data_IF_829680089180
#
_entry.id   IF_829680089180
#
_cell.length_a   1.000
_cell.length_b   1.000
_cell.length_c   1.000
_cell.angle_alpha   90.00
_cell.angle_beta   90.00
_cell.angle_gamma   90.00
#
_symmetry.space_group_name_H-M   'P 1'
#
loop_
_entity.id
_entity.type
_entity.pdbx_description
1 polymer ?
#
# COMPACT_ATOMS: atom_id res chain seq x y z
N UNK A 1 9.28 -20.72 6.92
CA UNK A 1 9.02 -19.22 6.71
C UNK A 1 8.77 -19.04 5.44
N UNK A 2 7.43 -18.68 4.60
CA UNK A 2 6.93 -18.18 3.18
C UNK A 2 8.10 -17.65 2.91
N UNK A 3 8.41 -18.20 1.01
CA UNK A 3 8.67 -17.24 0.35
C UNK A 3 8.52 -16.38 -0.28
N UNK A 4 9.55 -14.97 0.00
CA UNK A 4 8.91 -13.56 -0.31
C UNK A 4 9.91 -13.44 -1.68
N UNK A 5 8.82 -12.55 -2.85
CA UNK A 5 9.25 -12.03 -3.86
C UNK A 5 8.51 -10.76 -3.57
N UNK A 6 9.74 -10.15 -4.10
CA UNK A 6 9.37 -8.13 -4.39
C UNK A 6 9.86 -7.76 -5.63
N UNK A 7 8.68 -6.93 -6.31
CA UNK A 7 8.60 -6.55 -7.31
C UNK A 7 9.49 -5.22 -6.70
N UNK A 8 9.62 -4.28 -8.04
CA UNK A 8 10.05 -2.60 -8.02
C UNK A 8 8.74 -1.78 -8.01
N UNK A 9 9.15 -1.39 -6.35
CA UNK A 9 7.84 -0.66 -5.54
C UNK A 9 7.66 0.72 -6.38
N UNK A 10 6.81 1.48 -7.13
CA UNK A 10 7.34 2.23 -8.23
C UNK A 10 7.14 4.06 -6.68
N UNK A 11 6.58 3.79 -5.30
CA UNK A 11 6.32 4.38 -4.69
C UNK A 11 7.89 4.83 -3.93
N UNK A 12 8.70 3.73 -3.72
CA UNK A 12 10.12 4.32 -3.62
C UNK A 12 10.49 5.56 -4.27
N UNK A 13 10.77 5.27 -5.84
CA UNK A 13 11.23 6.20 -6.29
C UNK A 13 10.65 7.69 -6.29
N UNK A 14 9.12 7.54 -6.05
CA UNK A 14 8.36 8.82 -6.02
C UNK A 14 8.47 9.22 -4.31
N UNK A 15 9.60 8.86 -3.43
CA UNK A 15 9.22 8.92 -2.16
C UNK A 15 10.96 9.69 -2.68
N UNK A 16 11.82 9.19 -3.16
CA UNK A 16 13.20 10.03 -3.67
C UNK A 16 13.21 11.23 -4.10
N UNK A 17 12.15 11.07 -5.21
CA UNK A 17 11.70 12.47 -6.63
C UNK A 17 11.43 13.42 -5.01
N UNK A 18 10.24 13.11 -3.85
CA UNK A 18 9.86 13.93 -3.60
C UNK A 18 11.23 14.60 -2.07
N UNK A 19 11.91 13.61 -1.58
CA UNK A 19 12.91 14.34 -1.10
C UNK A 19 13.82 15.28 -1.77
N UNK A 20 14.27 15.30 -3.04
CA UNK A 20 15.14 15.47 -3.79
C UNK A 20 14.17 17.10 -4.02
N UNK A 21 12.91 16.87 -4.58
CA UNK A 21 12.35 18.49 -4.14
C UNK A 21 12.49 18.72 -3.28
N UNK A 22 12.25 18.55 -1.93
CA UNK A 22 12.73 19.30 -0.45
C UNK A 22 14.22 19.70 -0.66
N UNK A 23 14.91 18.86 -0.77
CA UNK A 23 16.61 19.19 -1.07
C UNK A 23 16.45 20.72 -2.20
N UNK A 24 15.92 20.42 -3.01
CA UNK A 24 16.13 21.68 -4.08
C UNK A 24 15.46 22.96 -3.66
N UNK A 25 14.37 22.66 -2.95
CA UNK A 25 13.60 24.19 -2.55
C UNK A 25 14.17 24.39 -1.44
N UNK A 26 14.60 23.90 -0.74
CA UNK A 26 15.69 24.11 0.80
C UNK A 26 17.28 25.40 0.14
N UNK A 27 17.60 24.78 -0.61
CA UNK A 27 18.87 25.26 -1.37
C UNK A 27 18.42 26.70 -2.36
N UNK A 28 17.41 26.79 -3.15
CA UNK A 28 16.76 27.57 -3.56
C UNK A 28 16.33 28.82 -2.31
N UNK A 29 16.03 28.13 -1.00
CA UNK A 29 15.60 29.46 0.01
C UNK A 29 17.16 30.24 0.32
N UNK A 30 18.05 29.29 0.60
CA UNK A 30 19.30 29.51 0.58
C UNK A 30 20.02 30.39 -0.14
N UNK A 31 19.92 30.38 -1.65
CA UNK A 31 20.63 31.00 -2.68
C UNK A 31 19.31 32.46 -2.76
N UNK A 32 18.60 32.70 -2.67
CA UNK A 32 17.58 33.35 -2.35
C UNK A 32 17.97 34.37 -1.25
N UNK A 33 18.24 33.93 0.10
CA UNK A 33 18.82 34.44 1.32
C UNK A 33 20.05 35.12 1.29
N UNK A 34 21.49 34.98 0.38
CA UNK A 34 22.22 35.03 0.10
C UNK A 34 22.11 36.54 -1.07
N UNK A 35 21.28 36.16 -2.29
CA UNK A 35 21.22 36.78 -3.23
C UNK A 35 20.25 38.39 -2.63
N UNK A 36 19.84 38.52 -1.55
CA UNK A 36 18.92 39.25 -0.98
C UNK A 36 19.87 40.39 -0.10
N UNK A 37 21.06 39.76 0.40
CA UNK A 37 22.19 40.22 1.61
C UNK A 37 23.13 40.53 0.11
N UNK A 38 23.76 39.94 -0.89
CA UNK A 38 24.76 40.54 -1.38
C UNK A 38 23.79 41.93 -2.52
N UNK A 39 22.66 41.53 -3.13
CA UNK A 39 22.43 42.67 -3.97
C UNK A 39 21.71 43.57 -3.56
N UNK A 40 21.13 43.77 -2.24
CA UNK A 40 20.08 44.78 -1.48
C UNK A 40 19.22 45.30 -2.55
N UNK A 41 18.46 44.89 -3.34
CA UNK A 41 17.89 44.88 -3.84
C UNK A 41 16.55 44.25 -4.45
N UNK A 42 15.83 44.38 -5.04
CA UNK A 42 14.36 44.00 -5.75
C UNK A 42 13.92 42.93 -4.30
N UNK A 43 13.95 43.31 -2.92
CA UNK A 43 13.20 42.56 -2.44
C UNK A 43 12.27 42.40 -1.77
N UNK A 44 11.40 42.60 -2.96
CA UNK A 44 9.95 42.34 -3.00
C UNK A 44 9.62 40.91 -3.87
N UNK A 45 10.65 41.27 -4.93
CA UNK A 45 10.83 39.46 -5.61
C UNK A 45 11.24 38.46 -5.21
N UNK A 46 12.55 39.10 -4.28
CA UNK A 46 13.42 38.35 -2.93
C UNK A 46 12.22 37.62 -2.17
N UNK A 47 11.29 38.24 -1.92
CA UNK A 47 10.76 37.28 -0.63
C UNK A 47 9.30 36.11 -0.88
N UNK A 48 9.18 37.00 -2.73
CA UNK A 48 7.92 35.92 -2.73
C UNK A 48 8.89 34.87 -3.33
N UNK A 49 10.38 34.59 -3.87
CA UNK A 49 10.59 33.47 -4.01
C UNK A 49 11.17 32.56 -3.10
N UNK A 50 11.25 33.27 -2.01
CA UNK A 50 11.86 32.78 -0.74
C UNK A 50 10.22 32.13 0.02
N UNK A 51 9.30 32.48 -0.24
CA UNK A 51 7.77 31.65 0.15
C UNK A 51 6.64 31.19 -0.81
N UNK A 52 7.66 31.06 -2.28
CA UNK A 52 7.53 29.95 -2.66
C UNK A 52 8.04 28.88 -2.20
N UNK A 53 9.49 28.81 -1.90
CA UNK A 53 10.63 28.03 -1.71
C UNK A 53 10.34 26.94 -0.64
N UNK A 54 9.62 28.23 0.65
CA UNK A 54 9.15 27.61 1.89
C UNK A 54 7.89 26.62 1.46
N UNK A 55 6.87 27.60 0.82
CA UNK A 55 5.87 26.18 0.46
C UNK A 55 6.03 25.08 -0.10
N UNK A 56 6.87 24.98 -1.35
CA UNK A 56 7.43 23.77 -2.01
C UNK A 56 8.35 23.09 -0.44
N UNK A 57 9.08 23.71 -0.11
CA UNK A 57 9.47 22.36 1.23
C UNK A 57 7.87 21.89 1.92
N UNK A 58 7.39 22.37 2.63
CA UNK A 58 6.56 21.87 2.96
C UNK A 58 5.36 21.14 2.33
N UNK A 59 5.52 21.73 0.73
CA UNK A 59 4.49 20.33 0.07
C UNK A 59 5.17 19.16 -0.09
N UNK A 60 6.46 19.11 -0.53
CA UNK A 60 7.30 18.06 -1.04
C UNK A 60 7.46 16.84 0.80
N UNK A 61 7.76 17.80 1.81
CA UNK A 61 7.83 17.58 3.29
C UNK A 61 6.81 16.15 3.53
N UNK A 62 5.22 16.83 3.16
CA UNK A 62 3.74 16.20 3.27
C UNK A 62 3.79 14.89 2.42
N UNK A 63 4.12 15.19 1.65
CA UNK A 63 4.24 14.23 0.33
C UNK A 63 5.34 13.05 0.41
N UNK A 64 6.27 13.60 1.00
CA UNK A 64 7.18 12.56 1.29
C UNK A 64 6.79 11.31 2.01
N UNK A 65 6.04 12.02 3.86
CA UNK A 65 5.71 11.78 4.43
C UNK A 65 4.67 10.94 4.43
N UNK A 66 3.62 10.77 3.35
CA UNK A 66 2.46 10.30 2.92
C UNK A 66 3.16 8.61 2.69
N UNK A 67 4.22 8.89 1.72
CA UNK A 67 4.68 8.20 0.62
C UNK A 67 5.78 6.86 1.84
N UNK A 68 6.25 7.26 2.65
CA UNK A 68 7.18 6.78 3.91
C UNK A 68 6.03 6.10 4.79
N UNK A 69 4.71 6.79 5.10
CA UNK A 69 3.77 5.51 5.87
C UNK A 69 3.37 4.72 4.87
N UNK A 70 3.24 4.82 3.73
CA UNK A 70 2.56 3.77 2.55
C UNK A 70 3.77 2.19 3.07
N UNK A 71 5.08 2.96 2.65
CA UNK A 71 5.92 1.73 2.61
C UNK A 71 6.44 1.16 3.58
N UNK A 72 6.04 1.96 4.92
CA UNK A 72 6.22 1.52 6.24
C UNK A 72 5.08 0.10 6.53
N UNK A 73 3.56 0.65 5.86
CA UNK A 73 3.14 -0.79 6.09
C UNK A 73 2.76 -1.84 5.33
N UNK A 74 3.66 -1.55 4.09
CA UNK A 74 4.06 -2.51 3.45
C UNK A 74 4.86 -3.25 3.74
N UNK A 75 6.43 -3.08 4.39
CA UNK A 75 7.03 -3.77 4.89
C UNK A 75 6.46 -4.43 6.11
N UNK A 76 5.65 -4.05 6.88
CA UNK A 76 5.42 -4.69 8.24
C UNK A 76 4.01 -5.64 7.83
N UNK A 77 3.46 -5.43 6.70
CA UNK A 77 2.90 -6.57 6.11
C UNK A 77 3.79 -7.93 5.35
N UNK A 78 4.44 -7.23 4.74
CA UNK A 78 5.88 -8.46 4.27
C UNK A 78 6.08 -9.66 5.45
N UNK A 79 6.62 -8.65 6.62
CA UNK A 79 7.08 -8.77 7.96
C UNK A 79 6.04 -10.26 8.54
N UNK A 80 4.69 -9.70 8.42
CA UNK A 80 3.84 -10.28 9.01
C UNK A 80 3.33 -11.67 8.19
N UNK A 81 3.09 -11.42 6.61
CA UNK A 81 3.03 -12.68 5.74
C UNK A 81 4.03 -13.79 5.92
N UNK A 82 5.46 -12.92 5.84
CA UNK A 82 6.80 -13.85 6.24
C UNK A 82 6.78 -14.96 7.28
N UNK A 83 5.57 -15.03 8.27
CA UNK A 83 5.45 -15.78 9.19
C UNK A 83 4.56 -16.93 8.69
N UNK A 84 3.88 -17.03 7.34
CA UNK A 84 3.44 -17.89 7.03
C UNK A 84 4.07 -19.74 6.75
N UNK A 85 3.91 -20.86 6.21
CA UNK A 85 4.52 -21.93 6.62
C UNK A 85 5.19 -21.65 5.22
N UNK A 86 6.19 -22.61 5.07
CA UNK A 86 7.42 -22.75 3.85
C UNK A 86 6.70 -23.01 2.16
N UNK A 87 5.21 -23.61 2.24
CA UNK A 87 4.27 -23.58 1.61
C UNK A 87 3.78 -22.37 0.41
N UNK A 88 4.10 -21.66 1.28
CA UNK A 88 3.58 -20.58 0.47
C UNK A 88 4.40 -19.67 0.44
N UNK A 89 3.70 -18.84 -0.94
CA UNK A 89 4.47 -17.86 -1.51
C UNK A 89 4.01 -16.38 -1.47
N UNK A 90 4.36 -15.42 -0.77
CA UNK A 90 4.31 -14.33 -1.04
C UNK A 90 4.53 -13.10 -2.02
N UNK A 91 3.90 -12.47 -2.94
CA UNK A 91 4.64 -11.10 -4.03
C UNK A 91 4.05 -10.28 -3.80
N UNK A 92 4.62 -9.31 -3.62
CA UNK A 92 4.57 -7.78 -2.68
C UNK A 92 4.37 -6.91 -4.12
N UNK A 93 3.90 -5.94 -4.30
CA UNK A 93 3.59 -5.18 -5.16
C UNK A 93 3.07 -5.70 -6.51
N UNK A 94 2.02 -6.25 -6.86
CA UNK A 94 1.70 -7.06 -8.08
C UNK A 94 0.81 -6.58 -8.86
N UNK A 95 1.12 -6.20 -10.33
CA UNK A 95 0.63 -5.27 -11.18
C UNK A 95 -0.11 -6.18 -12.25
N UNK A 96 -1.17 -6.33 -11.95
CA UNK A 96 -1.99 -6.76 -12.53
C UNK A 96 -2.77 -5.99 -14.03
N UNK A 97 -2.85 -6.59 -14.87
CA UNK A 97 -3.25 -5.89 -16.21
C UNK A 97 -4.13 -6.93 -16.96
N UNK A 98 -5.06 -7.00 -17.44
CA UNK A 98 -5.83 -7.56 -18.52
C UNK A 98 -7.34 -6.64 -19.31
N UNK A 99 -6.79 -6.45 -20.78
CA UNK A 99 -7.17 -5.49 -21.55
C UNK A 99 -6.80 -3.77 -20.71
N UNK A 100 -8.39 -3.38 -20.68
CA UNK A 100 -7.46 -2.14 -19.89
C UNK A 100 -7.77 -1.81 -18.75
N UNK A 101 -8.34 -2.82 -18.15
CA UNK A 101 -8.36 -2.73 -16.81
C UNK A 101 -6.86 -2.72 -16.02
N UNK A 102 -7.09 -2.53 -15.13
CA UNK A 102 -5.73 -2.38 -14.35
C UNK A 102 -5.29 -2.33 -12.57
N UNK A 103 -4.84 -3.09 -11.58
CA UNK A 103 -5.00 -2.81 -10.66
C UNK A 103 -3.41 -3.23 -10.26
N UNK A 104 -3.40 -2.46 -8.78
CA UNK A 104 -1.52 -3.30 -8.03
C UNK A 104 -2.31 -3.51 -6.65
N UNK A 105 -1.74 -5.02 -6.48
CA UNK A 105 -2.09 -5.73 -5.43
C UNK A 105 -0.84 -5.27 -4.35
N UNK A 106 -0.98 -5.02 -3.28
CA UNK A 106 0.15 -4.78 -2.01
C UNK A 106 0.92 -5.98 -2.21
N UNK A 107 0.12 -6.89 -1.58
CA UNK A 107 0.89 -8.04 -1.23
C UNK A 107 -0.20 -9.74 -1.71
N UNK A 108 0.74 -10.00 -2.94
CA UNK A 108 -0.56 -11.62 -2.93
C UNK A 108 0.53 -12.80 -2.41
N UNK A 109 -0.89 -13.30 -1.67
CA UNK A 109 -0.05 -14.91 -1.26
C UNK A 109 -0.96 -15.86 -1.89
N UNK A 110 0.14 -16.91 -2.38
CA UNK A 110 -0.33 -17.87 -2.95
C UNK A 110 0.10 -19.67 -2.34
N UNK A 111 -1.10 -20.32 -1.75
CA UNK A 111 -0.44 -21.10 -1.12
C UNK A 111 -1.98 -22.44 -1.04
N UNK A 112 -1.59 -23.69 -0.27
CA UNK A 112 -2.06 -24.79 -0.42
C UNK A 112 -3.84 -24.22 -0.09
N UNK A 113 -3.99 -23.34 0.61
CA UNK A 113 -5.16 -22.65 0.98
C UNK A 113 -6.04 -21.76 0.05
N UNK A 114 -5.52 -21.23 -1.17
CA UNK A 114 -6.15 -20.48 -1.94
C UNK A 114 -4.86 -19.30 -2.71
N UNK A 115 -5.91 -18.53 -2.76
CA UNK A 115 -4.93 -16.99 -3.39
C UNK A 115 -5.36 -16.46 -2.80
N UNK A 116 -4.15 -15.09 -2.08
CA UNK A 116 -5.15 -14.21 -1.48
C UNK A 116 -4.72 -12.54 -2.01
N UNK A 117 -5.17 -12.14 -2.02
CA UNK A 117 -5.19 -10.52 -2.43
C UNK A 117 -5.32 -9.68 -0.68
N UNK A 118 -3.95 -9.42 -0.74
CA UNK A 118 -3.73 -8.55 0.38
C UNK A 118 -3.78 -7.35 0.25
N UNK A 119 -4.84 -6.30 0.54
CA UNK A 119 -4.34 -5.25 0.66
C UNK A 119 -4.59 -4.19 1.49
N UNK A 120 -3.04 -3.04 1.84
CA UNK A 120 -2.48 -2.98 3.13
C UNK A 120 -2.93 -1.68 3.60
N UNK A 121 -3.46 -1.07 4.58
CA UNK A 121 -3.19 0.18 5.05
C UNK A 121 -2.47 0.63 6.14
N UNK A 122 -2.25 1.89 6.49
CA UNK A 122 -1.08 2.14 7.03
C UNK A 122 -1.46 3.19 8.31
N UNK A 123 -3.13 3.09 8.62
CA UNK A 123 -3.87 4.65 9.40
C UNK A 123 -3.86 4.26 10.69
N UNK A 124 -3.25 5.26 11.55
CA UNK A 124 -3.69 5.48 12.85
C UNK A 124 -4.92 6.35 13.03
N UNK A 125 -5.51 6.06 14.47
CA UNK A 125 -6.60 6.77 14.76
C UNK A 125 -7.49 5.28 14.69
N UNK A 126 -8.98 6.37 15.21
CA UNK A 126 -10.19 4.95 14.99
C UNK A 126 -10.59 5.49 13.49
N UNK A 127 -11.12 4.43 12.99
CA UNK A 127 -11.77 3.84 11.60
C UNK A 127 -13.05 2.70 12.13
N UNK A 128 -13.92 3.84 11.71
CA UNK A 128 -15.35 3.05 11.72
C UNK A 128 -16.16 3.02 10.14
N UNK A 129 -16.36 2.17 9.72
CA UNK A 129 -17.38 1.90 8.32
C UNK A 129 -18.03 0.26 8.26
N UNK A 130 -18.64 -0.13 7.19
CA UNK A 130 -19.13 -1.02 6.99
C UNK A 130 -18.30 -1.56 5.24
N UNK A 131 -18.36 -2.61 4.75
CA UNK A 131 -18.18 -3.33 3.58
C UNK A 131 -18.79 -2.85 2.58
N UNK A 132 -19.77 -2.70 3.04
CA UNK A 132 -20.56 -2.42 1.71
C UNK A 132 -20.36 -0.48 1.28
N UNK A 133 -20.17 0.29 2.67
CA UNK A 133 -20.01 1.54 1.92
C UNK A 133 -19.18 1.99 1.04
N UNK A 134 -19.37 3.56 0.67
CA UNK A 134 -18.20 4.05 -0.37
C UNK A 134 -17.07 4.29 0.15
N UNK A 135 -17.29 4.99 1.66
CA UNK A 135 -16.26 5.69 2.42
C UNK A 135 -17.00 5.11 3.92
N UNK A 136 -15.56 5.28 4.70
CA UNK A 136 -15.34 5.04 6.22
C UNK A 136 -14.53 6.12 6.80
N UNK A 137 -14.69 6.65 7.86
CA UNK A 137 -14.64 7.89 8.80
C UNK A 137 -13.19 6.77 9.63
N UNK A 138 -11.95 8.19 9.09
CA UNK A 138 -11.30 8.06 10.35
C UNK A 138 -11.19 9.23 11.03
N UNK A 139 -10.95 8.94 12.52
CA UNK A 139 -11.04 10.00 13.60
C UNK A 139 -9.18 9.68 14.10
N UNK A 140 -8.64 10.81 13.85
CA UNK A 140 -7.32 11.43 14.11
C UNK A 140 -6.91 12.02 15.76
N UNK A 141 -7.12 11.72 16.77
CA UNK A 141 -6.25 12.54 18.07
C UNK A 141 -5.07 13.36 17.46
N UNK A 142 -4.86 14.44 17.62
CA UNK A 142 -4.23 15.24 17.62
C UNK A 142 -3.49 15.96 19.25
N UNK A 143 -2.06 16.17 18.93
CA UNK A 143 -1.86 16.54 20.36
C UNK A 143 -1.54 17.50 21.29
N UNK A 144 -2.34 18.79 20.09
CA UNK A 144 -3.35 19.59 20.76
C UNK A 144 -4.22 20.16 20.15
N UNK A 145 -5.85 20.21 20.41
CA UNK A 145 -6.18 20.74 19.28
C UNK A 145 -7.45 19.85 19.35
N UNK A 146 -8.66 19.85 18.66
CA UNK A 146 -9.71 19.02 17.95
C UNK A 146 -9.37 17.61 16.97
N UNK A 147 -9.76 16.82 17.28
CA UNK A 147 -9.63 15.12 16.84
C UNK A 147 -9.49 16.03 14.94
N UNK A 148 -8.95 15.15 14.14
CA UNK A 148 -9.14 15.50 13.00
C UNK A 148 -9.97 14.30 12.23
N UNK A 149 -11.18 14.94 11.57
CA UNK A 149 -11.71 13.69 10.71
C UNK A 149 -11.97 13.74 9.24
N UNK A 150 -11.71 12.82 8.75
CA UNK A 150 -11.40 12.57 7.18
C UNK A 150 -12.23 11.26 6.85
N UNK A 151 -12.45 11.21 5.98
CA UNK A 151 -13.44 10.33 4.89
C UNK A 151 -12.07 9.65 4.47
N UNK A 152 -12.35 8.38 4.32
CA UNK A 152 -11.09 6.86 3.32
C UNK A 152 -11.92 6.80 2.52
N UNK A 153 -11.48 6.35 1.22
CA UNK A 153 -12.45 5.10 0.46
C UNK A 153 -12.22 4.23 1.42
N UNK A 154 -13.29 3.31 1.09
CA UNK A 154 -13.68 1.92 1.56
C UNK A 154 -12.27 1.03 0.82
N UNK A 155 -11.25 0.20 1.44
CA UNK A 155 -10.30 -0.73 1.26
C UNK A 155 -11.01 -1.65 0.96
N UNK A 156 -12.11 -2.58 1.21
CA UNK A 156 -12.59 -3.59 0.92
C UNK A 156 -13.37 -3.70 -0.59
N UNK A 157 -13.96 -2.50 -0.89
CA UNK A 157 -14.10 -2.02 -2.39
C UNK A 157 -12.83 -2.25 -3.25
N UNK A 158 -11.88 -1.15 -3.03
CA UNK A 158 -10.67 -1.51 -3.76
C UNK A 158 -9.67 -3.15 -3.64
N UNK A 159 -10.10 -3.48 -2.81
CA UNK A 159 -9.58 -5.23 -2.43
C UNK A 159 -10.24 -5.70 -3.56
N UNK A 160 -11.61 -5.83 -3.50
CA UNK A 160 -12.73 -6.92 -4.28
C UNK A 160 -12.55 -6.52 -6.25
N UNK A 161 -11.73 -4.97 -6.50
CA UNK A 161 -11.72 -4.97 -7.98
C UNK A 161 -10.83 -5.50 -8.03
N UNK A 162 -9.41 -5.76 -6.99
CA UNK A 162 -8.44 -6.41 -7.16
C UNK A 162 -8.36 -7.85 -7.32
N UNK A 163 -9.35 -8.70 -6.51
CA UNK A 163 -9.87 -10.32 -6.35
C UNK A 163 -10.29 -10.31 -7.75
N UNK A 164 -11.35 -9.35 -8.12
CA UNK A 164 -11.84 -9.54 -9.56
C UNK A 164 -11.14 -9.86 -10.97
N UNK A 165 -10.55 -8.93 -10.65
CA UNK A 165 -9.18 -9.00 -11.73
C UNK A 165 -8.59 -10.31 -12.02
N UNK A 166 -8.14 -10.77 -10.75
CA UNK A 166 -7.48 -11.56 -10.54
C UNK A 166 -8.35 -13.06 -10.77
N UNK A 167 -9.67 -13.05 -10.50
CA UNK A 167 -10.13 -14.34 -10.99
C UNK A 167 -10.73 -14.34 -12.58
N UNK A 168 -10.72 -13.31 -13.01
CA UNK A 168 -10.90 -13.24 -14.26
C UNK A 168 -9.53 -13.51 -15.27
N UNK A 169 -8.53 -13.28 -14.50
CA UNK A 169 -7.33 -13.11 -15.20
C UNK A 169 -6.92 -14.99 -15.30
N UNK A 170 -7.18 -15.53 -14.43
CA UNK A 170 -7.32 -17.21 -13.41
C UNK A 170 -8.20 -17.63 -14.62
N UNK A 171 -9.30 -17.64 -15.21
CA UNK A 171 -9.99 -18.54 -15.70
C UNK A 171 -10.11 -18.01 -16.93
N UNK A 172 -9.17 -17.00 -17.43
CA UNK A 172 -9.35 -17.05 -19.13
C UNK A 172 -8.17 -17.65 -19.51
N UNK A 173 -7.71 -18.36 -18.32
CA UNK A 173 -6.65 -19.61 -18.62
C UNK A 173 -6.68 -20.77 -18.09
N UNK A 174 -8.43 -21.04 -18.04
CA UNK A 174 -8.61 -22.34 -17.12
C UNK A 174 -8.56 -22.83 -15.98
N UNK A 175 -7.74 -21.67 -14.96
CA UNK A 175 -7.56 -21.51 -13.53
C UNK A 175 -8.69 -21.52 -12.65
N UNK A 176 -9.00 -22.71 -12.20
CA UNK A 176 -10.63 -22.07 -11.04
C UNK A 176 -9.96 -22.05 -10.04
N UNK A 177 -8.71 -21.64 -9.22
CA UNK A 177 -8.33 -21.46 -7.99
C UNK A 177 -9.44 -20.06 -7.60
N UNK A 178 -9.53 -20.57 -6.17
CA UNK A 178 -10.46 -19.27 -5.44
C UNK A 178 -8.99 -18.42 -5.04
N UNK A 179 -10.03 -17.01 -5.01
CA UNK A 179 -9.19 -15.81 -4.69
C UNK A 179 -10.17 -15.13 -3.65
N UNK A 180 -9.65 -15.02 -2.21
CA UNK A 180 -10.02 -13.81 -1.25
C UNK A 180 -9.23 -12.85 -1.30
N UNK A 181 -10.11 -12.07 -0.63
CA UNK A 181 -9.59 -10.74 -0.72
C UNK A 181 -9.51 -10.13 0.68
N UNK A 182 -8.29 -9.81 1.36
CA UNK A 182 -7.64 -9.49 2.70
C UNK A 182 -7.15 -8.20 2.81
N UNK A 183 -8.10 -7.02 3.96
CA UNK A 183 -7.48 -5.83 4.17
C UNK A 183 -7.17 -5.74 5.24
N UNK A 184 -5.21 -5.77 5.36
CA UNK A 184 -4.61 -5.56 6.67
C UNK A 184 -4.33 -4.04 7.07
N UNK A 185 -4.61 -3.90 8.42
CA UNK A 185 -4.34 -2.36 8.80
C UNK A 185 -3.08 -2.65 9.88
N UNK A 186 -1.65 -2.22 9.25
CA UNK A 186 -0.56 -3.03 9.59
C UNK A 186 0.00 -1.79 10.66
N UNK A 187 -0.17 -0.62 11.30
CA UNK A 187 -0.73 0.36 11.62
C UNK A 187 -0.87 -0.17 13.17
N UNK A 188 0.11 -0.23 14.62
CA UNK A 188 -0.27 -1.00 15.79
C UNK A 188 -1.50 0.41 16.08
N UNK A 189 -1.51 1.62 15.92
CA UNK A 189 -2.27 2.46 16.60
C UNK A 189 -3.38 2.86 15.67
N UNK A 190 -3.83 1.72 14.64
CA UNK A 190 -5.15 0.98 14.49
C UNK A 190 -6.07 1.39 15.33
N UNK A 191 -7.19 1.64 15.33
CA UNK A 191 -8.46 1.07 16.15
C UNK A 191 -9.42 0.68 14.76
N UNK A 192 -10.16 -0.09 14.52
CA UNK A 192 -10.83 -0.89 13.30
C UNK A 192 -11.63 -1.04 13.80
N UNK A 193 -13.32 -0.68 13.46
CA UNK A 193 -14.79 -0.97 13.69
C UNK A 193 -15.14 -1.37 12.83
N UNK A 194 -15.23 -1.72 12.23
CA UNK A 194 -15.94 -2.29 10.61
C UNK A 194 -16.76 -3.37 10.92
N UNK A 195 -17.94 -3.10 10.37
CA UNK A 195 -19.05 -4.55 9.96
C UNK A 195 -18.54 -5.22 8.95
N UNK A 196 -18.48 -6.53 8.53
CA UNK A 196 -18.02 -7.81 7.85
C UNK A 196 -16.84 -8.45 8.20
N UNK A 197 -16.57 -9.03 6.80
CA UNK A 197 -15.60 -10.01 7.15
C UNK A 197 -14.06 -9.41 6.15
N UNK A 198 -13.27 -9.91 6.47
CA UNK A 198 -11.86 -9.75 5.51
C UNK A 198 -11.11 -8.87 6.00
N UNK A 199 -11.47 -7.98 7.27
CA UNK A 199 -10.76 -6.79 7.79
C UNK A 199 -10.08 -7.07 9.36
N UNK A 200 -8.36 -6.98 8.78
CA UNK A 200 -7.64 -7.63 10.38
C UNK A 200 -6.67 -6.37 10.44
N UNK A 201 -6.47 -6.49 11.74
CA UNK A 201 -5.27 -5.66 12.43
C UNK A 201 -4.37 -6.40 13.26
N UNK A 202 -4.68 -7.25 13.32
CA UNK A 202 -3.43 -8.42 14.10
C UNK A 202 -3.02 -9.52 12.68
N UNK A 203 -1.65 -9.49 12.99
CA UNK A 203 -0.47 -10.21 12.14
C UNK A 203 -1.16 -11.36 12.13
N UNK A 204 -1.13 -12.52 13.26
CA UNK A 204 -1.33 -13.80 13.91
C UNK A 204 -2.99 -13.95 13.30
N UNK A 205 -3.90 -12.98 13.38
CA UNK A 205 -4.92 -13.46 12.89
C UNK A 205 -5.00 -13.90 11.44
N UNK A 206 -4.71 -12.73 10.85
CA UNK A 206 -4.63 -12.08 9.24
C UNK A 206 -4.01 -14.02 8.82
N UNK A 207 -2.50 -13.95 9.16
CA UNK A 207 -1.92 -15.62 8.35
C UNK A 207 -2.98 -16.64 9.46
N UNK A 208 -3.59 -16.50 10.40
CA UNK A 208 -4.43 -17.56 10.57
C UNK A 208 -5.59 -18.18 9.85
N UNK A 209 -6.69 -16.96 9.79
CA UNK A 209 -7.46 -16.61 8.82
C UNK A 209 -6.77 -17.20 7.19
N UNK A 210 -5.51 -17.04 6.33
CA UNK A 210 -4.92 -17.60 5.71
C UNK A 210 -4.60 -19.06 5.66
N UNK A 211 -4.31 -19.84 6.35
CA UNK A 211 -4.20 -20.90 6.53
C UNK A 211 -5.57 -21.49 6.82
N UNK A 212 -6.30 -21.61 7.33
CA UNK A 212 -7.61 -22.35 8.13
C UNK A 212 -8.70 -22.34 6.91
N UNK A 213 -8.54 -21.72 5.71
CA UNK A 213 -9.51 -21.48 4.54
C UNK A 213 -9.52 -22.84 4.31
N UNK A 214 -10.82 -23.46 3.69
CA UNK A 214 -11.15 -24.98 3.76
C UNK A 214 -10.84 -25.40 1.76
N UNK A 215 -10.02 -24.75 1.30
CA UNK A 215 -9.40 -24.84 -0.05
C UNK A 215 -7.95 -25.86 0.25
N UNK A 216 -7.93 -26.53 -0.90
CA UNK A 216 -6.64 -27.41 -0.70
C UNK A 216 -6.34 -27.59 -1.99
N UNK A 217 -5.56 -26.27 -2.49
CA UNK A 217 -4.53 -26.62 -4.14
C UNK A 217 -3.56 -27.16 -4.12
N UNK A 218 -3.35 -27.83 -5.20
CA UNK A 218 -2.40 -28.33 -5.63
C UNK A 218 -0.97 -28.13 -6.13
N UNK A 219 0.41 -28.53 -6.07
CA UNK A 219 1.50 -27.75 -6.39
C UNK A 219 1.29 -27.06 -8.04
N UNK A 220 0.96 -28.34 -8.71
CA UNK A 220 0.68 -27.54 -9.89
C UNK A 220 -0.42 -26.49 -9.85
N UNK A 221 -1.49 -26.38 -9.36
CA UNK A 221 -2.29 -25.39 -9.68
C UNK A 221 -1.57 -24.24 -8.83
N UNK A 222 -1.14 -23.69 -8.00
CA UNK A 222 -0.69 -23.11 -6.86
C UNK A 222 0.40 -22.23 -8.16
N UNK A 223 1.70 -23.13 -8.60
CA UNK A 223 2.57 -22.80 -9.70
C UNK A 223 1.59 -22.46 -11.36
N UNK A 224 0.83 -22.66 -11.37
CA UNK A 224 0.25 -22.21 -12.65
C UNK A 224 -0.73 -20.73 -12.32
N UNK A 225 -1.33 -20.82 -11.17
CA UNK A 225 -2.31 -19.01 -11.02
C UNK A 225 -0.87 -18.21 -10.92
N UNK A 226 0.29 -18.30 -9.91
CA UNK A 226 1.46 -17.80 -9.91
C UNK A 226 2.02 -17.14 -11.38
N UNK A 227 2.15 -18.08 -12.03
CA UNK A 227 2.45 -17.79 -13.72
C UNK A 227 1.66 -17.16 -14.17
N UNK A 228 0.43 -17.02 -13.99
CA UNK A 228 -0.29 -16.80 -14.50
C UNK A 228 -0.62 -15.23 -13.79
N UNK A 229 -0.79 -14.79 -12.80
CA UNK A 229 -0.89 -13.41 -12.12
C UNK A 229 0.46 -12.72 -12.03
N UNK A 230 1.72 -13.34 -12.41
CA UNK A 230 2.88 -12.92 -12.18
C UNK A 230 2.92 -12.37 -13.59
N UNK A 231 2.92 -12.98 -15.26
CA UNK A 231 3.02 -12.70 -16.13
C UNK A 231 4.47 -13.95 -16.51
N UNK A 232 4.53 -15.01 -15.86
CA UNK A 232 5.60 -15.94 -15.83
C UNK A 232 6.61 -15.61 -15.36
N UNK A 233 7.17 -14.14 -14.19
CA UNK A 233 8.03 -13.62 -14.02
C UNK A 233 8.80 -14.34 -12.51
N UNK A 234 8.16 -15.22 -12.12
CA UNK A 234 8.02 -16.38 -10.86
C UNK A 234 7.95 -17.31 -11.54
N UNK A 235 8.59 -18.61 -11.67
CA UNK A 235 8.52 -20.12 -11.88
C UNK A 235 8.88 -20.85 -11.21
N UNK A 236 9.97 -21.03 -10.18
CA UNK A 236 10.51 -21.67 -9.74
C UNK A 236 10.25 -21.67 -8.31
N UNK A 237 8.80 -21.39 -7.62
CA UNK A 237 8.49 -21.11 -6.34
C UNK A 237 7.70 -21.78 -5.87
N UNK A 238 7.75 -22.71 -6.36
CA UNK A 238 6.96 -24.27 -5.38
C UNK A 238 8.00 -25.38 -5.28
#
# INVERSE_FOLDING_TARGET
MARIYKSNNPNRGRCRLARAGEAACVLGALAVVVCAVVYQREYFLMLCFFCAAVFGVWRFQKRAAILQSGLAGEKAATKALARLPHEYTVVCNVFLAKGERRAEVDAMVVGPSGIFAVEVKNHAGSIVGDTEQKNWNQTRAVRSGAPIHKKMKNPVLQNRRQTDLMRDMLRARGCGCPVIGCVYFANPHARVHVNGPGVFTDADTLCRSIRNMPVKLSRQEMAQALSILTGGRIEDAF
#
